data_IF_776369073354
#
_entry.id   IF_776369073354
#
_cell.length_a   1.000
_cell.length_b   1.000
_cell.length_c   1.000
_cell.angle_alpha   90.00
_cell.angle_beta   90.00
_cell.angle_gamma   90.00
#
_symmetry.space_group_name_H-M   'P 1'
#
loop_
_entity.id
_entity.type
_entity.pdbx_description
1 polymer ?
#
# COMPACT_ATOMS: atom_id res chain seq x y z
N UNK A 1 -10.07 12.99 -14.03
CA UNK A 1 -9.18 13.56 -13.17
C UNK A 1 -8.96 14.75 -13.36
N UNK A 2 -8.48 15.25 -12.25
CA UNK A 2 -7.30 16.32 -12.32
C UNK A 2 -5.65 15.70 -11.81
N UNK A 3 -4.68 16.29 -12.22
CA UNK A 3 -3.25 15.99 -12.09
C UNK A 3 -3.47 15.94 -10.94
N UNK A 4 -3.79 16.81 -9.75
CA UNK A 4 -3.45 17.04 -8.30
C UNK A 4 -3.94 15.51 -7.86
N UNK A 5 -5.54 15.33 -7.90
CA UNK A 5 -5.97 14.03 -7.72
C UNK A 5 -5.22 12.96 -8.19
N UNK A 6 -5.04 12.75 -9.40
CA UNK A 6 -4.03 11.38 -9.41
C UNK A 6 -2.87 11.08 -8.62
N UNK A 7 -2.48 12.46 -8.40
CA UNK A 7 -1.04 12.64 -7.40
C UNK A 7 -1.26 12.29 -6.41
N UNK A 8 -2.35 12.72 -5.41
CA UNK A 8 -3.34 12.12 -4.33
C UNK A 8 -3.59 10.70 -4.02
N UNK A 9 -3.96 10.12 -5.07
CA UNK A 9 -4.38 8.70 -5.28
C UNK A 9 -3.20 7.72 -5.40
N UNK A 10 -2.00 8.31 -5.65
CA UNK A 10 -1.00 7.89 -6.00
C UNK A 10 -0.36 7.63 -4.90
N UNK A 11 -0.32 8.89 -4.05
CA UNK A 11 0.49 8.87 -2.65
C UNK A 11 -0.23 8.26 -1.32
N UNK A 12 -1.46 7.49 -1.87
CA UNK A 12 -2.04 7.27 -0.94
C UNK A 12 -2.18 5.89 -0.94
N UNK A 13 -2.09 5.11 -2.32
CA UNK A 13 -2.10 3.82 -2.71
C UNK A 13 -0.62 3.60 -2.00
N UNK A 14 0.35 4.43 -2.26
CA UNK A 14 1.76 3.92 -1.93
C UNK A 14 1.94 3.52 -0.67
N UNK A 15 1.45 4.71 -0.15
CA UNK A 15 1.44 4.80 1.83
C UNK A 15 0.86 3.30 2.44
N UNK A 16 -0.13 3.19 1.43
CA UNK A 16 -1.37 1.70 1.64
C UNK A 16 -0.74 0.48 2.14
N UNK A 17 0.45 0.59 0.61
CA UNK A 17 1.25 -0.25 -0.33
C UNK A 17 2.03 -0.76 0.88
N UNK A 18 2.83 0.32 1.50
CA UNK A 18 4.15 0.56 2.40
C UNK A 18 3.57 -0.23 3.60
N UNK A 19 2.70 -0.13 4.16
CA UNK A 19 2.58 -0.40 5.30
C UNK A 19 1.94 -1.88 5.82
N UNK A 20 1.41 -2.39 4.27
CA UNK A 20 1.16 -3.64 3.76
C UNK A 20 2.49 -4.39 4.10
N UNK A 21 3.64 -3.93 3.44
CA UNK A 21 4.64 -4.74 2.96
C UNK A 21 5.72 -4.41 3.80
N UNK A 22 5.59 -3.34 4.48
CA UNK A 22 6.25 -3.22 5.85
C UNK A 22 6.84 -4.61 7.04
N UNK A 23 5.83 -5.38 7.53
CA UNK A 23 5.70 -6.45 8.44
C UNK A 23 6.49 -7.45 7.69
N UNK A 24 6.25 -7.97 6.02
CA UNK A 24 6.77 -8.46 5.34
C UNK A 24 8.36 -9.11 5.70
N UNK A 25 8.82 -9.79 5.56
CA UNK A 25 10.43 -10.31 6.11
C UNK A 25 11.02 -10.05 7.21
N UNK A 26 10.42 -9.26 8.08
CA UNK A 26 11.07 -9.32 9.75
C UNK A 26 11.73 -10.92 10.06
N UNK A 27 12.93 -10.69 10.24
CA UNK A 27 13.79 -11.51 10.19
C UNK A 27 14.82 -11.03 12.12
N UNK A 28 14.44 -12.04 13.19
CA UNK A 28 15.58 -11.20 14.52
C UNK A 28 16.23 -12.00 14.96
N UNK A 29 17.48 -11.42 15.19
CA UNK A 29 18.90 -11.96 15.81
C UNK A 29 18.52 -13.31 16.16
N UNK A 30 17.74 -13.67 16.99
CA UNK A 30 17.52 -14.83 18.04
C UNK A 30 17.20 -15.74 16.79
N UNK A 31 16.87 -15.72 15.77
CA UNK A 31 16.53 -16.74 14.45
C UNK A 31 17.08 -16.68 13.48
N UNK A 32 18.33 -15.71 13.49
CA UNK A 32 19.83 -16.31 12.23
C UNK A 32 20.91 -16.43 13.24
N UNK A 33 20.97 -17.12 14.47
CA UNK A 33 22.01 -17.71 15.23
C UNK A 33 23.23 -16.94 15.53
N UNK A 34 23.33 -15.38 15.19
CA UNK A 34 24.36 -15.08 15.34
C UNK A 34 23.59 -13.61 16.26
N UNK A 35 23.93 -13.50 17.40
CA UNK A 35 23.50 -12.64 18.50
C UNK A 35 24.45 -11.17 18.85
N UNK A 36 24.92 -10.41 18.54
CA UNK A 36 25.83 -9.84 18.93
C UNK A 36 26.12 -9.13 20.09
N UNK A 37 26.88 -9.21 21.22
CA UNK A 37 27.19 -8.70 22.51
C UNK A 37 26.36 -7.52 22.63
N UNK A 38 25.55 -7.09 23.53
CA UNK A 38 24.88 -5.48 23.68
C UNK A 38 23.75 -5.27 22.81
N UNK A 39 23.23 -6.22 21.62
CA UNK A 39 21.57 -6.08 20.97
C UNK A 39 21.10 -7.29 21.75
N UNK A 40 19.60 -6.29 21.78
CA UNK A 40 18.54 -7.27 22.08
C UNK A 40 18.16 -8.48 21.20
N UNK A 41 17.74 -9.28 21.51
CA UNK A 41 17.39 -10.52 20.60
C UNK A 41 16.36 -10.78 19.69
N UNK A 42 15.54 -9.66 20.45
CA UNK A 42 14.13 -9.17 19.39
C UNK A 42 14.48 -8.07 18.27
N UNK A 43 15.89 -7.91 18.22
CA UNK A 43 16.35 -6.89 17.29
C UNK A 43 16.44 -7.18 15.68
N UNK A 44 15.89 -6.56 14.94
CA UNK A 44 16.08 -6.88 13.30
C UNK A 44 17.75 -7.41 13.40
N UNK A 45 17.72 -8.20 12.29
CA UNK A 45 19.24 -9.07 11.84
C UNK A 45 19.47 -7.84 10.86
N UNK A 46 18.81 -7.19 9.36
CA UNK A 46 19.27 -6.52 8.99
C UNK A 46 17.80 -5.66 8.52
N UNK A 47 18.23 -4.05 8.44
CA UNK A 47 17.13 -3.22 8.36
C UNK A 47 16.90 -3.37 6.45
N UNK A 48 16.13 -3.87 5.99
CA UNK A 48 15.90 -4.14 4.53
C UNK A 48 15.16 -3.07 3.87
N UNK A 49 14.81 -1.91 4.44
CA UNK A 49 14.49 -1.17 3.58
C UNK A 49 14.48 -0.50 2.60
N UNK A 50 15.39 -0.55 1.83
CA UNK A 50 15.99 -0.18 0.54
C UNK A 50 14.84 -1.21 -0.81
N UNK A 51 15.37 -2.50 -0.34
CA UNK A 51 14.47 -3.43 -0.71
C UNK A 51 12.94 -3.39 -0.82
N UNK A 52 12.52 -3.73 0.49
CA UNK A 52 11.02 -3.18 0.59
C UNK A 52 10.25 -2.17 -0.07
N UNK A 53 11.28 -0.79 -0.23
CA UNK A 53 10.55 0.20 -0.54
C UNK A 53 10.62 0.07 -2.37
N UNK A 54 11.66 -0.57 -3.05
CA UNK A 54 11.08 -1.24 -4.33
C UNK A 54 10.24 -1.79 -4.70
N UNK A 55 10.06 -2.40 -3.92
CA UNK A 55 8.50 -3.63 -3.33
C UNK A 55 7.45 -2.96 -3.16
N UNK A 56 7.14 -2.22 -2.77
CA UNK A 56 6.30 -1.34 -2.46
C UNK A 56 6.05 -0.57 -3.61
N UNK A 57 6.81 0.20 -4.23
CA UNK A 57 6.87 0.99 -5.76
C UNK A 57 6.20 0.04 -6.64
N UNK A 58 6.76 -0.95 -6.82
CA UNK A 58 6.16 -2.02 -8.20
C UNK A 58 4.59 -1.97 -7.87
N UNK A 59 4.50 -2.27 -6.52
CA UNK A 59 2.98 -3.11 -6.57
C UNK A 59 2.34 -1.89 -6.45
N UNK A 60 2.80 -0.88 -5.87
CA UNK A 60 1.82 0.54 -5.84
C UNK A 60 1.65 1.27 -7.01
N UNK A 61 1.95 1.26 -8.03
CA UNK A 61 2.18 1.19 -9.37
C UNK A 61 1.27 0.80 -9.88
N UNK A 62 1.40 -0.65 -10.09
CA UNK A 62 0.34 -1.40 -10.52
C UNK A 62 -1.00 -1.32 -10.43
N UNK A 63 -1.52 -1.11 -8.92
CA UNK A 63 -3.03 -0.93 -8.54
C UNK A 63 -3.02 0.83 -8.67
N UNK A 64 -2.00 1.57 -8.46
CA UNK A 64 -2.44 2.75 -8.99
C UNK A 64 -2.66 2.85 -10.49
N UNK A 65 -2.14 2.03 -11.83
CA UNK A 65 -2.57 1.98 -12.70
C UNK A 65 -4.11 1.31 -13.22
N UNK A 66 -4.27 0.58 -12.35
CA UNK A 66 -5.66 -0.07 -12.50
C UNK A 66 -6.87 1.07 -11.98
N UNK A 67 -6.77 1.57 -10.35
CA UNK A 67 -7.94 2.49 -10.31
C UNK A 67 -7.38 3.86 -10.84
N UNK A 68 -6.40 4.31 -12.01
CA UNK A 68 -6.42 5.45 -12.62
C UNK A 68 -6.99 4.97 -13.56
N UNK A 69 -7.11 3.86 -14.27
CA UNK A 69 -7.79 3.44 -15.44
C UNK A 69 -9.30 3.11 -15.35
N UNK A 70 -9.51 2.64 -14.08
CA UNK A 70 -11.18 2.42 -13.95
C UNK A 70 -11.93 3.75 -13.82
N UNK A 71 -11.23 4.66 -13.00
CA UNK A 71 -11.43 6.05 -12.98
C UNK A 71 -11.91 6.83 -13.74
N UNK A 72 -10.96 6.88 -14.39
CA UNK A 72 -11.38 7.70 -15.75
C UNK A 72 -11.96 6.69 -17.16
N UNK A 73 -12.01 5.82 -16.89
CA UNK A 73 -12.64 5.34 -18.08
C UNK A 73 -14.39 5.66 -18.06
N UNK A 74 -14.85 6.26 -17.01
CA UNK A 74 -15.79 6.71 -16.94
C UNK A 74 -17.30 5.70 -16.61
N UNK A 75 -16.97 4.72 -16.66
CA UNK A 75 -18.17 2.91 -16.80
C UNK A 75 -19.21 3.19 -15.47
N UNK A 76 -17.95 3.69 -14.41
CA UNK A 76 -18.85 3.37 -12.67
C UNK A 76 -18.09 4.74 -12.23
N UNK A 77 -20.08 5.14 -12.14
CA UNK A 77 -20.18 6.11 -11.63
C UNK A 77 -20.50 5.54 -9.96
N UNK A 78 -20.56 7.02 -9.32
CA UNK A 78 -20.86 6.92 -8.07
C UNK A 78 -22.50 6.24 -7.44
N UNK A 79 -23.00 6.49 -8.34
CA UNK A 79 -24.77 6.25 -8.32
C UNK A 79 -24.27 4.23 -8.60
N UNK A 80 -23.18 3.31 -9.36
CA UNK A 80 -23.29 2.06 -9.15
C UNK A 80 -22.60 1.99 -8.15
N UNK A 81 -22.09 2.69 -6.83
CA UNK A 81 -21.65 2.62 -5.98
C UNK A 81 -22.23 2.66 -4.50
N UNK A 82 -24.04 2.90 -4.98
CA UNK A 82 -24.67 2.95 -3.71
C UNK A 82 -24.63 1.21 -3.52
N UNK A 83 -24.55 0.49 -2.56
CA UNK A 83 -24.17 -0.43 -1.90
C UNK A 83 -25.85 -0.70 -1.01
N UNK A 84 -25.82 0.77 -0.46
CA UNK A 84 -26.88 0.70 0.41
C UNK A 84 -28.24 1.37 -0.07
N UNK A 85 -28.64 1.62 -1.06
CA UNK A 85 -29.63 1.82 -1.53
C UNK A 85 -29.98 3.78 -1.28
N UNK A 86 -28.89 4.30 -0.70
CA UNK A 86 -29.38 5.44 0.21
C UNK A 86 -29.63 6.57 -0.85
N UNK A 87 -28.74 6.49 -2.10
CA UNK A 87 -29.45 7.21 -3.08
C UNK A 87 -30.69 7.37 -4.09
N UNK A 88 -31.11 5.94 -4.27
CA UNK A 88 -32.37 5.20 -4.53
C UNK A 88 -33.55 5.50 -4.06
N UNK A 89 -33.11 5.57 -2.56
CA UNK A 89 -34.76 5.76 -1.94
C UNK A 89 -34.68 7.67 -1.51
N UNK A 90 -34.16 8.24 -2.27
CA UNK A 90 -34.19 9.98 -1.86
C UNK A 90 -35.35 10.84 -2.48
N UNK A 91 -35.64 10.26 -3.65
CA UNK A 91 -37.07 10.58 -4.68
C UNK A 91 -38.04 9.15 -4.54
#
# INVERSE_FOLDING_TARGET
>A
MTITAALVLFSVTWFMVFFCVLPMRFQSQAQSGQVEPGTPRSAPTEAMIKPKAKLTTVISLVIFAVLYLLITSGRWGIADMDVFGLWANRY
#
